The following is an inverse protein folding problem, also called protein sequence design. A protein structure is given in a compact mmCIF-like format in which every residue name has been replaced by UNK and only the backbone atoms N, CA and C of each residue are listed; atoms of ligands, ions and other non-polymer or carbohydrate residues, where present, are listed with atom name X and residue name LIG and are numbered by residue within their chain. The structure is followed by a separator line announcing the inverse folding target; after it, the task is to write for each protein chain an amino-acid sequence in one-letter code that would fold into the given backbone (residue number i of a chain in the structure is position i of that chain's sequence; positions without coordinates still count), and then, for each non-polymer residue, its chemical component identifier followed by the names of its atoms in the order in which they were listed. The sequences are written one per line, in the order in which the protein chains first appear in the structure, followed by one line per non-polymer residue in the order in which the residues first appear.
data_IF_307320221405
#
_entry.id   IF_307320221405
#
_cell.length_a   1.000
_cell.length_b   1.000
_cell.length_c   1.000
_cell.angle_alpha   90.00
_cell.angle_beta   90.00
_cell.angle_gamma   90.00
#
_symmetry.space_group_name_H-M   'P 1'
#
loop_
_entity.id
_entity.type
_entity.pdbx_description
1 polymer ?
#
# COMPACT_ATOMS: atom_id res chain seq x y z
N UNK A 1 16.35 -17.21 -21.39
CA UNK A 1 15.69 -18.07 -20.45
C UNK A 1 15.12 -17.35 -19.18
N UNK A 2 15.18 -16.39 -18.89
CA UNK A 2 14.02 -15.48 -18.11
C UNK A 2 11.99 -15.54 -18.69
N UNK A 3 12.72 -15.08 -20.16
CA UNK A 3 11.38 -15.47 -20.90
C UNK A 3 10.08 -16.75 -20.81
N UNK A 4 11.42 -17.84 -20.24
CA UNK A 4 10.51 -19.11 -20.54
C UNK A 4 9.90 -19.31 -18.91
N UNK A 5 10.76 -18.86 -18.21
CA UNK A 5 10.25 -18.77 -17.00
C UNK A 5 9.08 -17.52 -16.05
N UNK A 6 9.04 -17.26 -16.85
CA UNK A 6 7.94 -15.92 -16.59
C UNK A 6 6.92 -16.62 -17.48
N UNK A 7 6.72 -17.46 -18.92
CA UNK A 7 5.64 -17.81 -19.66
C UNK A 7 5.10 -18.79 -18.39
N UNK A 8 6.37 -19.19 -17.49
CA UNK A 8 5.66 -20.77 -16.74
C UNK A 8 4.91 -20.04 -15.95
N UNK A 9 5.48 -19.13 -14.62
CA UNK A 9 5.02 -18.70 -13.90
C UNK A 9 3.88 -17.69 -13.96
N UNK A 10 3.32 -17.45 -15.50
CA UNK A 10 2.27 -16.37 -15.85
C UNK A 10 0.71 -17.78 -16.51
N UNK A 11 2.01 -18.58 -16.72
CA UNK A 11 0.77 -20.15 -16.61
C UNK A 11 0.84 -20.61 -15.83
N UNK A 12 1.60 -20.42 -14.94
CA UNK A 12 1.37 -21.41 -13.01
C UNK A 12 1.08 -20.85 -11.99
N UNK A 13 0.96 -19.39 -12.16
CA UNK A 13 -0.17 -18.38 -11.13
C UNK A 13 -1.29 -19.07 -11.81
N UNK A 14 -1.43 -20.07 -10.75
CA UNK A 14 -2.31 -21.08 -10.77
C UNK A 14 -3.52 -20.57 -11.48
N UNK A 15 -4.06 -19.95 -12.62
CA UNK A 15 -5.60 -20.12 -13.00
C UNK A 15 -6.54 -21.13 -13.30
N UNK A 16 -5.68 -22.10 -12.87
CA UNK A 16 -6.58 -23.63 -12.54
C UNK A 16 -6.49 -23.60 -11.00
N UNK A 17 -6.35 -23.06 -10.14
CA UNK A 17 -6.41 -23.10 -8.75
C UNK A 17 -7.26 -21.56 -8.26
N UNK A 18 -6.87 -20.17 -8.88
CA UNK A 18 -7.57 -18.94 -8.29
C UNK A 18 -9.40 -18.80 -8.87
N UNK A 19 -10.17 -19.26 -9.59
CA UNK A 19 -11.37 -19.84 -9.69
C UNK A 19 -12.07 -20.75 -9.21
N UNK A 20 -10.98 -22.24 -9.43
CA UNK A 20 -11.73 -23.53 -9.02
C UNK A 20 -11.01 -24.76 -8.52
N UNK A 21 -11.53 -24.40 -6.90
CA UNK A 21 -11.15 -25.90 -6.52
C UNK A 21 -12.13 -27.27 -7.50
N UNK A 22 -11.70 -28.66 -7.48
CA UNK A 22 -12.28 -29.36 -7.87
C UNK A 22 -13.74 -29.65 -7.63
N UNK A 23 -14.08 -28.69 -6.12
CA UNK A 23 -15.41 -28.38 -6.47
C UNK A 23 -16.49 -27.93 -7.33
N UNK A 24 -15.89 -26.96 -7.92
CA UNK A 24 -16.53 -26.19 -8.86
C UNK A 24 -16.80 -27.14 -10.42
N UNK A 25 -15.80 -27.45 -10.40
CA UNK A 25 -15.99 -28.25 -12.09
C UNK A 25 -16.69 -29.77 -11.64
N UNK A 26 -16.39 -30.20 -10.60
CA UNK A 26 -16.77 -31.50 -10.62
C UNK A 26 -18.18 -32.08 -10.03
N UNK A 27 -19.34 -31.23 -9.70
CA UNK A 27 -20.66 -31.57 -9.89
C UNK A 27 -21.73 -30.15 -10.10
N UNK A 28 -22.48 -29.97 -11.07
CA UNK A 28 -23.55 -29.07 -11.34
C UNK A 28 -23.10 -28.24 -11.34
N UNK A 29 -22.16 -27.18 -10.61
CA UNK A 29 -21.71 -25.75 -10.90
C UNK A 29 -21.15 -24.66 -11.96
N UNK A 30 -20.83 -25.87 -12.91
CA UNK A 30 -20.42 -25.03 -14.01
C UNK A 30 -20.85 -24.02 -15.14
N UNK A 31 -22.15 -23.66 -14.90
CA UNK A 31 -22.86 -21.93 -15.21
C UNK A 31 -22.61 -20.95 -14.20
N UNK A 32 -22.23 -21.70 -13.21
CA UNK A 32 -22.44 -20.46 -12.17
C UNK A 32 -21.41 -19.41 -12.12
N UNK A 33 -21.85 -18.48 -12.18
CA UNK A 33 -21.27 -16.86 -12.28
C UNK A 33 -19.82 -16.82 -11.50
N UNK A 34 -18.81 -16.87 -11.72
CA UNK A 34 -18.00 -16.42 -10.75
C UNK A 34 -17.01 -15.10 -11.07
N UNK A 35 -16.75 -14.44 -10.01
CA UNK A 35 -16.33 -13.01 -9.70
C UNK A 35 -15.25 -13.51 -8.80
N UNK A 36 -13.80 -12.70 -9.58
CA UNK A 36 -13.14 -12.41 -8.60
C UNK A 36 -12.64 -11.41 -7.68
N UNK A 37 -13.23 -11.56 -6.41
CA UNK A 37 -13.14 -10.50 -5.57
C UNK A 37 -11.63 -9.50 -5.51
N UNK A 38 -10.68 -10.19 -5.40
CA UNK A 38 -9.16 -9.61 -5.63
C UNK A 38 -8.51 -10.18 -6.38
N UNK A 39 -7.36 -9.77 -7.32
CA UNK A 39 -6.06 -10.47 -7.95
C UNK A 39 -4.79 -9.26 -8.19
N UNK A 40 -3.87 -9.75 -8.64
CA UNK A 40 -2.88 -8.78 -8.54
C UNK A 40 -1.43 -9.26 -8.32
N UNK A 41 -0.61 -8.34 -8.19
CA UNK A 41 1.36 -8.50 -7.86
C UNK A 41 1.68 -7.85 -7.21
N UNK A 42 2.38 -8.05 -6.29
CA UNK A 42 2.96 -7.02 -4.61
C UNK A 42 4.58 -5.82 -5.66
N UNK A 43 4.02 -4.62 -5.90
CA UNK A 43 5.04 -4.11 -5.77
C UNK A 43 6.47 -4.13 -5.71
N UNK A 44 6.44 -4.74 -4.07
CA UNK A 44 7.51 -4.59 -3.16
C UNK A 44 7.04 -5.71 -1.86
N UNK A 45 8.21 -5.42 -1.08
CA UNK A 45 7.71 -6.38 0.22
C UNK A 45 7.81 -7.64 0.10
N UNK A 46 8.61 -8.46 -0.91
CA UNK A 46 8.72 -9.55 -1.35
C UNK A 46 9.44 -10.21 -2.14
N UNK A 47 10.44 -11.07 -2.19
CA UNK A 47 11.15 -11.91 -3.20
C UNK A 47 10.17 -11.57 -4.43
N UNK A 48 10.40 -11.37 -5.21
CA UNK A 48 10.12 -11.04 -6.75
C UNK A 48 8.68 -10.10 -6.95
N UNK A 49 8.28 -9.36 -5.83
CA UNK A 49 7.33 -8.02 -6.39
C UNK A 49 8.65 -7.17 -6.67
N UNK A 50 8.51 -6.57 -7.33
CA UNK A 50 8.95 -5.53 -8.09
C UNK A 50 8.33 -5.25 -9.40
N UNK A 51 8.82 -3.81 -9.93
CA UNK A 51 8.26 -2.90 -10.52
C UNK A 51 7.78 -3.17 -12.23
N UNK A 52 8.56 -4.25 -12.05
CA UNK A 52 8.64 -5.35 -13.82
C UNK A 52 7.89 -6.47 -13.77
N UNK A 53 7.62 -7.28 -12.44
CA UNK A 53 7.01 -8.54 -12.22
C UNK A 53 5.03 -7.95 -12.54
N UNK A 54 5.16 -6.77 -11.46
CA UNK A 54 3.79 -6.42 -11.14
C UNK A 54 3.25 -5.51 -12.48
N UNK A 55 4.21 -5.14 -13.47
CA UNK A 55 3.28 -4.57 -14.45
C UNK A 55 3.05 -5.62 -16.26
N UNK A 56 4.37 -6.91 -16.16
CA UNK A 56 3.99 -7.93 -16.77
C UNK A 56 2.72 -8.75 -16.55
N UNK A 57 2.52 -8.74 -14.86
CA UNK A 57 1.29 -9.74 -14.66
C UNK A 57 0.05 -8.88 -14.78
N UNK A 58 -0.26 -7.30 -14.24
CA UNK A 58 -1.52 -6.87 -14.03
C UNK A 58 -1.65 -6.12 -15.98
N UNK A 59 -0.65 -5.99 -16.59
CA UNK A 59 -0.93 -6.43 -17.74
C UNK A 59 -1.06 -7.01 -19.28
N UNK A 60 -0.85 -8.53 -18.66
CA UNK A 60 -0.96 -9.72 -19.44
C UNK A 60 -2.76 -9.89 -18.48
N UNK A 61 -3.22 -9.82 -17.14
CA UNK A 61 -4.67 -10.31 -16.36
C UNK A 61 -5.57 -9.59 -17.53
N UNK A 62 -5.13 -7.57 -17.67
CA UNK A 62 -6.14 -7.04 -18.36
C UNK A 62 -6.14 -7.29 -19.81
N UNK A 63 -5.38 -8.23 -20.73
CA UNK A 63 -5.07 -8.24 -21.76
C UNK A 63 -5.95 -9.66 -22.09
N UNK A 64 -5.45 -10.54 -20.96
CA UNK A 64 -6.56 -12.47 -20.98
C UNK A 64 -7.69 -12.00 -21.09
N UNK A 65 -8.29 -11.00 -19.76
CA UNK A 65 -9.64 -10.76 -19.88
C UNK A 65 -10.10 -10.03 -20.71
N UNK A 66 -9.81 -8.91 -21.72
CA UNK A 66 -10.22 -8.41 -22.76
C UNK A 66 -10.79 -9.70 -23.89
N UNK A 67 -9.34 -10.28 -24.11
CA UNK A 67 -9.44 -11.55 -24.74
C UNK A 67 -10.88 -12.42 -24.89
N UNK A 68 -11.93 -12.50 -23.67
CA UNK A 68 -12.71 -12.99 -23.59
C UNK A 68 -12.69 -14.58 -23.62
N UNK A 69 -11.53 -15.27 -23.41
CA UNK A 69 -10.95 -16.40 -23.51
C UNK A 69 -11.29 -17.84 -22.45
N UNK A 70 -11.56 -16.98 -21.45
CA UNK A 70 -12.16 -17.96 -19.83
C UNK A 70 -10.58 -18.49 -19.10
N UNK A 71 -11.48 -19.51 -18.88
CA UNK A 71 -9.53 -20.52 -17.87
C UNK A 71 -9.66 -21.71 -18.33
N UNK A 72 -8.69 -22.28 -18.34
CA UNK A 72 -8.40 -23.71 -19.13
C UNK A 72 -9.87 -24.97 -18.72
N UNK A 73 -10.46 -24.53 -17.33
CA UNK A 73 -11.26 -25.14 -16.68
C UNK A 73 -12.95 -24.66 -17.13
N UNK A 74 -12.73 -23.39 -17.59
CA UNK A 74 -14.08 -23.02 -18.23
C UNK A 74 -13.30 -22.19 -19.43
N UNK A 75 -13.24 -22.83 -20.93
CA UNK A 75 -12.72 -22.32 -21.92
C UNK A 75 -14.23 -21.31 -22.81
N UNK A 76 -14.01 -20.07 -23.02
CA UNK A 76 -14.98 -19.50 -23.71
C UNK A 76 -16.03 -18.91 -22.61
N UNK A 77 -16.14 -19.19 -21.18
CA UNK A 77 -16.94 -18.69 -20.71
C UNK A 77 -15.91 -17.63 -19.55
N UNK A 78 -15.37 -16.58 -19.70
CA UNK A 78 -15.12 -16.18 -18.53
C UNK A 78 -15.15 -14.96 -17.30
N UNK A 79 -14.98 -14.82 -16.48
CA UNK A 79 -15.35 -14.43 -15.27
C UNK A 79 -16.22 -13.68 -15.55
N UNK A 80 -17.14 -13.05 -14.75
CA UNK A 80 -18.08 -12.23 -15.00
C UNK A 80 -17.55 -10.13 -14.72
N UNK A 81 -17.18 -10.65 -13.62
CA UNK A 81 -16.29 -9.26 -12.89
C UNK A 81 -14.71 -9.91 -12.40
N UNK A 82 -13.64 -8.84 -12.48
CA UNK A 82 -12.28 -9.27 -11.70
C UNK A 82 -11.83 -7.81 -11.27
N UNK A 83 -11.74 -7.92 -9.78
CA UNK A 83 -11.06 -6.65 -9.31
C UNK A 83 -9.73 -6.62 -8.95
N UNK A 84 -9.07 -5.59 -10.06
CA UNK A 84 -7.81 -5.87 -9.46
C UNK A 84 -7.38 -5.34 -8.24
N UNK A 85 -6.52 -5.99 -7.46
CA UNK A 85 -6.14 -5.12 -6.20
C UNK A 85 -4.53 -5.12 -6.09
N UNK A 86 -4.32 -3.33 -5.61
CA UNK A 86 -5.48 -2.72 -5.24
C UNK A 86 -4.80 -1.10 -5.59
N UNK A 87 -5.64 -0.28 -5.47
CA UNK A 87 -5.81 1.06 -5.95
C UNK A 87 -4.28 2.02 -5.96
N UNK A 88 -4.44 1.99 -3.78
CA UNK A 88 -2.98 2.38 -3.70
C UNK A 88 -2.39 1.79 -2.88
N UNK A 89 -0.69 2.35 -2.56
CA UNK A 89 -0.24 1.35 -1.83
C UNK A 89 -0.86 1.88 0.08
N UNK A 90 -0.84 1.20 1.00
CA UNK A 90 -1.52 1.51 2.20
C UNK A 90 -0.48 1.17 3.23
N UNK A 91 0.48 2.55 3.57
CA UNK A 91 1.16 2.37 4.87
C UNK A 91 0.83 1.64 6.09
N UNK A 92 -0.66 2.19 6.18
CA UNK A 92 -1.29 1.81 7.65
C UNK A 92 -1.89 0.06 7.67
N UNK A 93 -1.95 -0.31 6.57
CA UNK A 93 -2.65 -1.75 6.31
C UNK A 93 -1.53 -2.86 7.18
N UNK A 94 -1.80 -3.69 8.11
CA UNK A 94 -1.96 -5.22 8.94
C UNK A 94 -0.80 -5.74 7.62
N UNK A 95 0.54 -6.06 8.39
CA UNK A 95 1.71 -7.33 7.76
C UNK A 95 1.31 -8.39 8.24
N UNK A 96 0.68 -9.25 9.07
CA UNK A 96 0.28 -10.28 9.31
C UNK A 96 0.13 -11.48 8.21
N UNK A 97 -0.38 -11.33 7.33
CA UNK A 97 -0.15 -12.15 5.98
C UNK A 97 1.68 -11.80 5.25
N UNK A 98 1.79 -10.81 5.71
CA UNK A 98 3.47 -10.53 4.85
C UNK A 98 3.35 -8.96 4.74
N UNK A 99 4.99 -8.66 4.37
CA UNK A 99 5.22 -7.31 4.34
C UNK A 99 5.15 -6.39 3.13
N UNK A 100 4.34 -7.51 2.04
CA UNK A 100 3.94 -7.45 0.80
C UNK A 100 2.63 -6.60 0.69
N UNK A 101 1.87 -6.86 2.19
CA UNK A 101 0.73 -6.55 1.51
C UNK A 101 0.42 -5.07 1.79
N UNK A 102 0.94 -4.23 2.01
CA UNK A 102 0.96 -2.27 1.99
C UNK A 102 1.56 -2.18 0.26
N UNK A 103 1.76 -3.03 -0.76
CA UNK A 103 1.95 -2.93 -1.91
C UNK A 103 1.82 -3.30 -2.75
N UNK A 104 0.53 -3.28 -2.75
CA UNK A 104 -0.37 -3.99 -3.85
C UNK A 104 -0.96 -2.66 -4.79
N UNK A 105 -0.73 -2.05 -4.73
CA UNK A 105 -1.07 -0.36 -5.54
C UNK A 105 -0.52 -0.09 -6.82
N UNK A 106 -1.45 0.30 -8.13
CA UNK A 106 -1.33 0.47 -9.00
C UNK A 106 -0.61 2.22 -8.94
N UNK A 107 -1.14 2.93 -8.27
CA UNK A 107 -0.50 4.17 -7.64
C UNK A 107 0.54 4.03 -5.98
N UNK A 108 1.41 5.03 -5.96
CA UNK A 108 1.56 4.96 -4.40
C UNK A 108 0.48 5.83 -3.61
N UNK A 109 1.18 6.06 -2.73
CA UNK A 109 0.21 6.84 -1.32
C UNK A 109 -0.40 8.13 -1.56
N UNK A 110 0.67 8.54 -2.61
CA UNK A 110 0.50 10.17 -2.75
C UNK A 110 -0.43 10.01 -4.56
N UNK A 111 -0.78 8.87 -4.97
CA UNK A 111 -1.66 8.78 -6.21
C UNK A 111 -0.61 8.98 -7.81
N UNK A 112 0.69 8.58 -7.54
CA UNK A 112 1.51 8.97 -8.27
C UNK A 112 1.77 7.46 -8.95
N UNK A 113 1.51 7.31 -9.77
CA UNK A 113 1.44 5.81 -10.81
C UNK A 113 2.89 5.12 -11.07
N UNK A 114 2.69 3.78 -10.12
CA UNK A 114 4.18 3.30 -10.36
C UNK A 114 4.69 2.97 -11.30
N UNK A 115 3.94 2.38 -12.27
CA UNK A 115 4.26 1.78 -13.66
C UNK A 115 3.26 2.05 -14.67
N UNK A 116 3.34 2.06 -15.97
CA UNK A 116 2.95 1.98 -17.16
C UNK A 116 1.99 1.10 -17.13
N UNK A 117 0.51 1.16 -17.07
CA UNK A 117 -0.56 0.38 -17.27
C UNK A 117 -1.35 1.12 -18.08
N UNK A 118 -2.11 0.15 -19.39
CA UNK A 118 -3.29 0.09 -20.25
C UNK A 118 -4.86 -0.78 -19.56
N UNK A 119 -5.59 0.24 -19.46
CA UNK A 119 -6.92 -0.31 -18.85
C UNK A 119 -7.60 -1.49 -19.89
N UNK A 120 -7.20 -1.24 -20.97
CA UNK A 120 -8.46 -1.45 -22.69
C UNK A 120 -8.90 -0.47 -23.12
N UNK A 121 -8.61 1.20 -22.42
CA UNK A 121 -9.32 1.88 -23.14
C UNK A 121 -8.28 2.59 -23.93
N UNK A 122 -7.76 2.25 -25.23
CA UNK A 122 -7.10 2.82 -26.38
C UNK A 122 -5.75 2.93 -25.93
N UNK A 123 -5.25 3.91 -26.47
CA UNK A 123 -3.64 4.44 -25.38
C UNK A 123 -3.45 5.42 -24.57
N UNK A 124 -4.73 5.21 -24.15
CA UNK A 124 -5.18 6.01 -22.46
C UNK A 124 -4.03 4.90 -21.07
N UNK A 125 -3.18 5.80 -20.28
CA UNK A 125 -2.43 5.62 -19.49
C UNK A 125 -2.78 5.95 -18.15
N UNK A 126 -2.31 5.07 -17.46
CA UNK A 126 -2.70 6.07 -15.37
C UNK A 126 -1.78 7.87 -15.75
N UNK A 127 -2.96 8.04 -14.80
CA UNK A 127 -2.70 9.47 -14.39
C UNK A 127 -2.50 9.66 -13.16
N UNK A 128 -1.50 10.46 -13.11
CA UNK A 128 -1.50 11.12 -11.34
C UNK A 128 -2.18 11.59 -10.74
N UNK A 129 -2.13 11.87 -9.38
CA UNK A 129 -2.93 13.08 -9.02
C UNK A 129 -2.29 14.25 -8.88
N UNK A 130 -3.18 15.30 -9.30
CA UNK A 130 -2.78 16.61 -9.21
C UNK A 130 -2.67 17.29 -8.18
N UNK A 131 -2.41 18.63 -7.84
CA UNK A 131 -1.97 19.20 -7.07
C UNK A 131 -1.94 18.16 -6.05
N UNK A 132 -1.21 17.37 -5.60
CA UNK A 132 -0.83 17.12 -4.14
C UNK A 132 0.23 18.03 -3.94
N UNK A 133 0.11 18.87 -2.13
CA UNK A 133 0.71 19.31 -1.48
C UNK A 133 1.37 18.43 -0.74
N UNK A 134 3.01 18.49 -1.23
CA UNK A 134 3.81 17.67 -0.55
C UNK A 134 4.54 18.69 0.60
N UNK A 135 4.95 17.94 1.58
CA UNK A 135 6.02 18.62 2.64
C UNK A 135 7.10 19.24 1.66
N UNK A 136 7.58 19.88 1.89
CA UNK A 136 9.24 20.70 2.19
C UNK A 136 9.97 19.41 1.55
N UNK A 137 10.76 19.98 0.50
CA UNK A 137 11.78 18.78 -0.10
C UNK A 137 13.24 18.40 0.90
N UNK A 138 12.83 17.70 2.05
CA UNK A 138 13.44 17.35 3.45
C UNK A 138 13.41 16.16 3.84
N UNK A 139 14.27 15.35 4.45
CA UNK A 139 14.60 13.86 4.52
C UNK A 139 15.23 14.21 6.56
N UNK A 140 14.76 13.22 7.28
CA UNK A 140 15.48 12.97 7.83
C UNK A 140 16.81 11.31 7.67
N UNK A 141 17.73 11.64 8.02
CA UNK A 141 18.97 10.36 7.72
C UNK A 141 19.85 10.22 8.62
N UNK A 142 20.45 8.93 8.93
CA UNK A 142 21.18 8.77 9.63
C UNK A 142 22.09 9.99 10.40
N UNK A 143 22.73 10.09 11.42
CA UNK A 143 23.94 11.65 11.55
C UNK A 143 25.07 10.78 11.04
N UNK A 144 25.74 11.68 10.34
CA UNK A 144 27.57 10.97 10.33
C UNK A 144 28.25 10.90 11.13
N UNK A 145 28.16 11.44 12.56
CA UNK A 145 28.90 12.36 13.11
C UNK A 145 29.06 11.90 14.76
N UNK A 146 27.95 10.69 14.76
CA UNK A 146 27.30 10.87 15.91
C UNK A 146 27.74 8.91 16.15
N UNK A 147 27.95 8.27 17.31
CA UNK A 147 28.07 6.53 16.89
C UNK A 147 26.76 5.94 17.12
N UNK A 148 26.08 4.89 16.11
CA UNK A 148 25.03 4.55 15.88
C UNK A 148 24.99 3.10 17.07
N UNK A 149 25.74 3.40 17.92
CA UNK A 149 25.82 1.64 18.93
C UNK A 149 24.49 1.66 19.31
N UNK A 150 23.59 2.85 19.92
CA UNK A 150 22.22 2.70 20.12
C UNK A 150 20.99 2.93 19.38
N UNK A 151 20.93 2.92 18.33
CA UNK A 151 20.37 3.05 17.25
C UNK A 151 18.84 1.75 17.00
N UNK A 152 19.06 1.00 17.85
CA UNK A 152 18.22 -0.02 17.70
C UNK A 152 16.96 -0.04 18.45
N UNK A 153 16.75 0.82 19.13
CA UNK A 153 15.31 1.48 19.76
C UNK A 153 14.64 2.25 18.76
N UNK A 154 15.79 3.22 18.54
CA UNK A 154 14.81 4.34 18.12
C UNK A 154 14.57 4.20 16.41
N UNK A 155 15.34 2.85 15.71
CA UNK A 155 14.58 2.23 14.41
C UNK A 155 13.44 1.75 15.16
N UNK A 156 13.19 0.65 16.47
CA UNK A 156 12.31 0.21 16.25
C UNK A 156 11.42 0.59 16.62
N UNK A 157 11.30 2.01 17.59
CA UNK A 157 10.11 3.02 17.70
C UNK A 157 9.67 4.06 16.18
N UNK A 158 10.73 4.12 15.18
CA UNK A 158 10.41 4.61 14.05
C UNK A 158 8.94 3.58 13.35
N UNK A 159 9.80 2.52 13.03
CA UNK A 159 8.97 1.32 12.37
C UNK A 159 7.91 0.62 13.16
N UNK A 160 7.82 0.93 14.51
CA UNK A 160 6.52 1.07 14.48
C UNK A 160 4.97 1.94 15.01
N UNK A 161 5.75 2.93 14.18
CA UNK A 161 4.70 3.88 14.03
C UNK A 161 4.85 3.84 12.59
N UNK A 162 5.70 4.28 11.62
CA UNK A 162 5.75 4.25 9.93
C UNK A 162 5.56 3.05 9.47
N UNK A 163 6.26 3.30 8.22
CA UNK A 163 6.33 1.92 7.39
C UNK A 163 7.54 1.54 6.59
N UNK A 164 8.31 0.82 7.51
CA UNK A 164 9.34 -0.15 7.22
C UNK A 164 9.40 -1.54 6.66
N UNK A 165 8.50 -1.53 6.04
CA UNK A 165 8.23 -3.13 5.16
C UNK A 165 9.23 -3.21 4.15
N UNK A 166 9.45 -2.30 3.14
CA UNK A 166 10.62 -2.33 2.17
C UNK A 166 11.86 -2.38 2.90
N UNK A 167 12.13 -2.09 4.23
CA UNK A 167 13.42 -2.84 4.29
C UNK A 167 13.94 -4.29 4.42
N UNK A 168 12.69 -5.54 4.79
CA UNK A 168 12.44 -6.12 5.01
C UNK A 168 13.19 -7.23 3.97
N UNK A 169 13.41 -8.72 3.96
CA UNK A 169 14.23 -9.28 3.27
C UNK A 169 12.71 -9.39 1.52
N UNK A 170 13.85 -9.10 0.50
CA UNK A 170 12.94 -8.87 -1.15
C UNK A 170 12.00 -7.66 -0.87
N UNK A 171 12.16 -6.47 0.03
CA UNK A 171 12.15 -5.16 -0.36
C UNK A 171 13.02 -4.41 -1.04
N UNK A 172 12.46 -3.50 -1.62
CA UNK A 172 13.69 -2.83 -2.69
C UNK A 172 14.53 -2.08 -1.63
N UNK A 173 14.46 -1.62 -0.37
CA UNK A 173 15.31 -0.59 0.14
C UNK A 173 16.32 -2.02 1.12
N UNK A 174 15.87 -3.48 1.12
CA UNK A 174 16.94 -4.49 1.50
C UNK A 174 18.37 -4.33 2.19
N UNK A 175 18.36 -3.47 0.35
CA UNK A 175 20.52 -4.09 0.36
C UNK A 175 20.55 -2.43 0.59
N UNK A 176 20.60 -1.33 1.05
CA UNK A 176 21.09 0.04 1.17
C UNK A 176 22.18 0.15 2.24
N UNK A 177 22.19 -1.22 3.22
CA UNK A 177 23.31 -0.78 4.20
C UNK A 177 22.96 -0.68 5.80
N UNK A 178 23.84 -0.32 6.91
CA UNK A 178 23.68 0.07 7.93
C UNK A 178 22.80 1.65 8.53
N UNK A 179 23.43 2.43 7.62
CA UNK A 179 23.39 3.69 7.72
C UNK A 179 22.13 3.71 7.27
N UNK A 180 21.93 3.17 5.68
CA UNK A 180 20.72 3.97 4.96
C UNK A 180 19.79 3.13 5.21
N UNK A 181 19.35 2.09 6.27
CA UNK A 181 18.34 1.09 7.02
C UNK A 181 17.80 2.15 8.06
N UNK A 182 18.66 2.72 8.50
CA UNK A 182 18.90 3.42 9.61
C UNK A 182 17.90 4.63 9.33
N UNK A 183 18.52 5.74 8.35
CA UNK A 183 18.13 6.65 7.15
C UNK A 183 17.07 6.70 6.88
N UNK A 184 16.41 5.59 6.37
CA UNK A 184 15.02 4.87 5.29
C UNK A 184 14.00 4.89 6.85
N UNK A 185 14.31 4.14 7.92
CA UNK A 185 13.23 4.66 8.95
C UNK A 185 13.03 5.80 9.84
N UNK A 186 14.18 6.71 9.81
CA UNK A 186 13.87 7.89 10.73
C UNK A 186 13.13 8.75 9.81
N UNK A 187 13.42 8.62 8.33
CA UNK A 187 12.48 9.26 7.02
C UNK A 187 10.94 8.82 7.38
N UNK A 188 10.69 8.16 7.02
CA UNK A 188 9.48 7.17 7.32
C UNK A 188 8.49 7.53 8.64
N UNK A 189 9.22 8.06 9.52
CA UNK A 189 8.92 8.65 10.96
C UNK A 189 8.84 10.03 10.54
N UNK A 190 9.66 10.50 10.11
CA UNK A 190 10.04 12.31 10.40
C UNK A 190 9.13 12.67 9.37
N UNK A 191 8.55 12.02 8.55
CA UNK A 191 7.29 12.61 7.18
C UNK A 191 6.14 12.30 8.00
N UNK A 192 5.84 10.53 8.76
CA UNK A 192 4.77 11.05 9.42
C UNK A 192 4.68 11.82 10.55
N UNK A 193 5.30 12.54 10.88
CA UNK A 193 4.85 13.64 11.96
C UNK A 193 4.97 14.89 11.37
N UNK A 194 4.99 14.82 10.66
CA UNK A 194 4.69 16.27 9.36
C UNK A 194 6.07 17.22 9.31
N UNK A 195 7.14 16.64 9.52
CA UNK A 195 8.29 17.20 9.37
C UNK A 195 8.64 18.14 10.50
N UNK A 196 8.40 17.49 11.82
CA UNK A 196 8.51 17.97 13.28
C UNK A 196 10.03 18.08 13.36
N UNK A 197 10.74 19.12 13.80
CA UNK A 197 11.90 19.05 13.99
C UNK A 197 12.59 18.37 14.73
N UNK A 198 11.75 17.78 15.79
CA UNK A 198 12.46 17.26 17.47
C UNK A 198 12.40 14.88 16.39
N UNK A 199 11.18 15.21 15.67
CA UNK A 199 10.95 14.53 15.09
C UNK A 199 12.09 13.31 14.41
N UNK A 200 13.43 13.92 14.21
CA UNK A 200 14.44 13.82 13.45
C UNK A 200 15.46 13.51 14.20
N UNK A 201 15.38 14.35 15.94
CA UNK A 201 17.26 14.26 16.90
C UNK A 201 17.12 12.66 16.97
N UNK A 202 16.05 11.79 17.01
CA UNK A 202 16.11 10.89 17.96
C UNK A 202 17.30 10.68 18.75
N UNK A 203 17.87 11.46 20.08
CA UNK A 203 18.78 11.46 20.93
C UNK A 203 20.49 12.11 20.09
N UNK A 204 20.05 13.10 19.10
CA UNK A 204 21.12 13.15 18.10
C UNK A 204 21.69 12.42 17.23
N UNK A 205 21.34 11.04 17.02
CA UNK A 205 21.51 9.97 15.79
C UNK A 205 20.81 10.38 14.60
N UNK A 206 19.61 11.40 14.83
CA UNK A 206 19.09 11.66 13.00
C UNK A 206 19.87 13.29 12.97
N UNK A 207 19.80 13.43 11.65
CA UNK A 207 19.80 15.07 11.21
C UNK A 207 18.97 14.64 9.83
N UNK A 208 18.36 16.45 9.83
CA UNK A 208 17.89 16.91 8.60
C UNK A 208 18.61 16.96 7.37
N UNK A 209 18.81 16.67 6.20
CA UNK A 209 19.33 16.96 5.37
C UNK A 209 18.23 17.38 3.97
N UNK A 210 18.79 18.21 2.93
CA UNK A 210 18.15 18.80 1.97
C UNK A 210 18.59 17.63 0.66
N UNK A 211 19.40 16.84 0.98
CA UNK A 211 20.21 16.28 -0.14
C UNK A 211 19.21 14.57 -0.16
N UNK A 212 18.63 14.62 -1.07
CA UNK A 212 17.77 13.29 -1.80
C UNK A 212 18.22 11.46 -1.44
N UNK A 213 18.39 10.91 -0.26
CA UNK A 213 19.34 10.42 0.17
C UNK A 213 19.02 8.61 -0.62
N UNK A 214 17.66 8.70 -1.81
CA UNK A 214 17.15 7.78 -2.28
C UNK A 214 18.14 6.76 -3.54
N UNK A 215 18.09 5.43 -3.11
CA UNK A 215 19.51 4.90 -4.26
C UNK A 215 18.51 3.91 -4.94
N UNK A 216 18.52 3.77 -6.09
CA UNK A 216 18.32 3.22 -7.31
C UNK A 216 16.64 3.18 -7.08
N UNK A 217 15.69 1.80 -7.04
CA UNK A 217 14.27 1.64 -6.67
C UNK A 217 13.90 1.92 -5.21
N UNK A 218 15.26 2.47 -4.02
CA UNK A 218 14.72 2.56 -3.02
C UNK A 218 14.74 3.98 -2.75
N UNK A 219 13.26 4.74 -2.68
CA UNK A 219 12.65 5.70 -2.33
C UNK A 219 12.54 6.35 -1.05
N UNK A 220 13.16 7.53 -0.87
CA UNK A 220 13.01 7.90 0.11
C UNK A 220 12.11 9.22 0.40
N UNK A 221 10.67 8.81 0.68
CA UNK A 221 9.74 9.25 0.40
C UNK A 221 8.95 10.60 1.07
N UNK A 222 8.82 11.89 0.88
CA UNK A 222 8.28 12.89 1.44
C UNK A 222 6.41 13.13 1.46
N UNK A 223 6.70 13.60 2.74
CA UNK A 223 4.48 13.57 3.07
C UNK A 223 4.12 14.39 2.76
N UNK A 224 2.95 14.47 2.35
CA UNK A 224 2.11 15.06 2.22
C UNK A 224 0.98 15.87 3.18
N UNK A 225 0.64 16.88 2.99
CA UNK A 225 -0.40 17.78 3.88
C UNK A 225 -1.55 17.30 3.71
N UNK A 226 -2.51 16.91 4.62
CA UNK A 226 -3.99 15.95 4.50
C UNK A 226 -5.03 17.67 4.57
N UNK A 227 -4.68 18.73 4.39
CA UNK A 227 -5.70 19.78 4.00
C UNK A 227 -7.03 19.70 3.74
N UNK A 228 -7.31 18.67 2.94
CA UNK A 228 -8.47 18.19 2.76
C UNK A 228 -9.68 17.55 3.15
N UNK A 229 -8.75 16.43 3.88
CA UNK A 229 -9.74 15.42 4.87
C UNK A 229 -10.19 16.34 5.80
N UNK A 230 -11.63 17.06 5.73
CA UNK A 230 -12.56 17.56 6.75
C UNK A 230 -12.67 15.97 7.80
N UNK A 231 -11.97 15.95 8.60
CA UNK A 231 -12.73 15.33 9.90
C UNK A 231 -13.88 14.99 10.19
N UNK A 232 -14.73 14.53 9.25
CA UNK A 232 -16.07 14.24 10.28
C UNK A 232 -16.27 14.15 11.00
N UNK A 233 -16.09 15.03 12.48
CA UNK A 233 -15.89 15.19 13.65
C UNK A 233 -17.37 14.11 13.73
N UNK A 234 -17.28 13.27 14.36
CA UNK A 234 -19.26 12.34 14.87
C UNK A 234 -19.59 13.42 15.81
N UNK A 235 -20.25 14.27 15.76
CA UNK A 235 -20.98 15.48 16.43
C UNK A 235 -21.36 14.00 17.51
N UNK A 236 -20.97 13.80 19.11
CA UNK A 236 -21.49 13.04 19.71
C UNK A 236 -22.26 13.91 20.59
N UNK A 237 -23.62 12.69 20.00
CA UNK A 237 -24.94 13.11 19.99
C UNK A 237 -25.60 12.75 21.41
N UNK A 238 -24.75 12.70 22.10
CA UNK A 238 -25.04 12.81 23.52
C UNK A 238 -24.98 14.31 24.17
N UNK A 239 -25.50 15.06 24.18
CA UNK A 239 -26.12 16.17 24.89
C UNK A 239 -27.86 16.19 24.81
N UNK A 240 -28.07 15.36 25.03
CA UNK A 240 -29.84 15.86 25.60
C UNK A 240 -29.68 17.02 26.52
N UNK A 241 -30.11 18.15 26.71
CA UNK A 241 -30.34 19.04 27.74
C UNK A 241 -31.26 18.06 28.73
N UNK A 242 -31.48 17.60 29.81
CA UNK A 242 -31.93 17.56 31.10
C UNK A 242 -32.65 18.83 31.70
N UNK A 243 -33.59 19.17 30.60
CA UNK A 243 -34.77 20.40 30.92
C UNK A 243 -36.44 20.07 30.86
N UNK A 244 -36.49 18.36 30.90
CA UNK A 244 -37.70 18.02 30.89
C UNK A 244 -38.27 17.59 32.12
N UNK A 245 -36.98 17.12 33.12
CA UNK A 245 -37.50 16.33 34.68
C UNK A 245 -38.14 17.20 35.30
N UNK A 246 -37.64 18.54 35.49
CA UNK A 246 -38.21 19.66 36.71
C UNK A 246 -40.10 20.35 36.33
N UNK A 247 -40.89 19.30 35.93
CA UNK A 247 -42.29 20.37 35.03
C UNK A 247 -43.32 19.11 35.96
N UNK A 248 -42.75 17.93 36.50
CA UNK A 248 -43.50 16.76 36.96
C UNK A 248 -43.95 16.91 38.28
N UNK A 249 -43.49 17.68 39.58
CA UNK A 249 -43.79 17.32 40.81
C UNK A 249 -44.56 18.66 41.44
N UNK A 250 -45.19 19.55 40.68
CA UNK A 250 -45.88 20.62 41.36
C UNK A 250 -47.22 20.77 40.46
N UNK A 251 -48.04 19.86 40.62
CA UNK A 251 -49.32 19.67 40.29
C UNK A 251 -50.28 18.53 41.46
N UNK A 252 -49.52 18.42 42.52
CA UNK A 252 -50.19 17.62 43.81
C UNK A 252 -50.53 18.03 45.18
N UNK A 253 -50.00 19.42 45.13
CA UNK A 253 -50.68 19.78 46.22
C UNK A 253 -51.50 21.00 46.16
N UNK A 254 -52.75 21.02 45.56
CA UNK A 254 -53.38 21.88 45.72
C UNK A 254 -54.63 21.25 44.91
#
# INVERSE_FOLDING_TARGET
MASLCFDWMVQHVDWRRLAEKPIISGFRYGQMPIVIGEVGWPTDGAIGANLTAVRAFNQWLINHVLSSKGTPLRPGIPPMDIYLFGLLDEGAKSILPGTFERHWGIFSFDGQAKYSLNLGLGNRRLKNAKNVQYLPSRWCVANPSTDLSEVTNHMKLACSVADCTTLNYGGSCNGIGAKGNISYAFNSYYQLRKQNAQSCDFDGLGIVTYLDPSIGECRFLVGFNDVSSSSFQPVCWWSIPWVLIMWGFWFSVM
#
